data_IF_750304008810
#
_entry.id   IF_750304008810
#
_cell.length_a   1.000
_cell.length_b   1.000
_cell.length_c   1.000
_cell.angle_alpha   90.00
_cell.angle_beta   90.00
_cell.angle_gamma   90.00
#
_symmetry.space_group_name_H-M   'P 1'
#
loop_
_entity.id
_entity.type
_entity.pdbx_description
1 polymer ?
#
# COMPACT_ATOMS: atom_id res chain seq x y z
N UNK A 1 -15.68 6.32 -14.70
CA UNK A 1 -15.34 5.40 -14.34
C UNK A 1 -13.97 4.71 -15.00
N UNK A 2 -13.22 5.42 -13.85
CA UNK A 2 -11.36 5.42 -14.38
C UNK A 2 -11.23 3.51 -14.72
N UNK A 3 -11.22 3.36 -15.64
CA UNK A 3 -10.71 1.75 -15.91
C UNK A 3 -9.53 1.26 -15.47
N UNK A 4 -9.12 0.55 -14.23
CA UNK A 4 -8.32 0.31 -13.63
C UNK A 4 -7.10 -0.07 -14.99
N UNK A 5 -5.58 0.31 -15.16
CA UNK A 5 -4.52 0.14 -16.29
C UNK A 5 -4.48 -1.12 -16.24
N UNK A 6 -4.26 -1.72 -15.20
CA UNK A 6 -3.38 -2.97 -14.44
C UNK A 6 -4.65 -4.54 -14.44
N UNK A 7 -4.18 -5.48 -14.96
CA UNK A 7 -4.81 -6.66 -14.46
C UNK A 7 -4.91 -6.77 -12.80
N UNK A 8 -6.25 -7.86 -13.20
CA UNK A 8 -6.46 -8.00 -11.46
C UNK A 8 -6.12 -9.28 -11.59
N UNK A 9 -4.66 -9.56 -10.48
CA UNK A 9 -3.91 -10.56 -9.64
C UNK A 9 -5.06 -11.49 -8.77
N UNK A 10 -4.82 -12.84 -9.39
CA UNK A 10 -5.58 -13.42 -8.55
C UNK A 10 -4.67 -15.00 -8.64
N UNK A 11 -4.18 -14.95 -7.16
CA UNK A 11 -3.76 -16.17 -7.01
C UNK A 11 -4.00 -17.18 -6.28
N UNK A 12 -3.78 -18.72 -6.08
CA UNK A 12 -4.39 -19.29 -5.44
C UNK A 12 -4.40 -19.18 -3.76
N UNK A 13 -5.43 -19.85 -3.27
CA UNK A 13 -5.89 -19.61 -1.72
C UNK A 13 -4.66 -20.16 -0.80
N UNK A 14 -3.76 -21.12 -1.51
CA UNK A 14 -2.31 -21.35 -0.28
C UNK A 14 -1.69 -20.43 -0.55
N UNK A 15 -1.74 -19.24 -2.12
CA UNK A 15 -0.15 -18.40 -1.87
C UNK A 15 -0.48 -17.28 -1.18
N UNK A 16 -2.37 -17.16 -1.14
CA UNK A 16 -2.74 -16.24 -0.21
C UNK A 16 -4.22 -15.75 -0.10
N UNK A 17 -4.47 -16.18 1.21
CA UNK A 17 -5.75 -16.37 1.37
C UNK A 17 -7.28 -15.34 1.31
N UNK A 18 -6.48 -14.19 0.44
CA UNK A 18 -7.56 -12.72 0.00
C UNK A 18 -6.75 -11.65 1.07
N UNK A 19 -5.87 -11.78 1.64
CA UNK A 19 -5.33 -10.76 2.56
C UNK A 19 -4.66 -9.66 1.77
N UNK A 20 -3.60 -9.86 0.45
CA UNK A 20 -3.18 -8.87 -0.52
C UNK A 20 -4.23 -8.27 -1.29
N UNK A 21 -5.31 -8.88 -2.07
CA UNK A 21 -6.29 -7.99 -2.62
C UNK A 21 -6.86 -7.26 -1.85
N UNK A 22 -7.47 -7.74 -0.04
CA UNK A 22 -8.46 -6.32 0.71
C UNK A 22 -7.43 -5.43 1.22
N UNK A 23 -5.75 -5.87 1.53
CA UNK A 23 -4.82 -4.69 1.68
C UNK A 23 -5.14 -3.46 0.53
N UNK A 24 -4.66 -3.90 -0.64
CA UNK A 24 -4.66 -2.75 -2.05
C UNK A 24 -6.12 -2.35 -2.25
N UNK A 25 -7.22 -2.89 -1.67
CA UNK A 25 -8.99 -2.16 -1.67
C UNK A 25 -9.07 -1.29 -0.66
N UNK A 26 -8.27 -2.20 0.99
CA UNK A 26 -8.39 -1.09 1.91
C UNK A 26 -7.60 0.70 1.81
N UNK A 27 -6.40 0.18 0.73
CA UNK A 27 -5.27 0.89 0.42
C UNK A 27 -6.11 2.35 -0.27
N UNK A 28 -6.46 1.77 -1.65
CA UNK A 28 -7.15 2.00 -2.74
C UNK A 28 -8.67 3.12 -1.97
N UNK A 29 -9.20 2.80 -1.22
CA UNK A 29 -10.19 3.85 -0.70
C UNK A 29 -9.86 4.43 0.49
N UNK A 30 -8.45 4.62 0.91
CA UNK A 30 -8.14 5.42 1.72
C UNK A 30 -7.53 6.71 0.81
N UNK A 31 -7.08 6.48 -0.40
CA UNK A 31 -6.50 7.72 -1.34
C UNK A 31 -7.17 7.64 -2.61
N UNK A 32 -7.51 6.99 -3.49
CA UNK A 32 -8.68 7.35 -4.41
C UNK A 32 -9.69 8.28 -3.90
N UNK A 33 -9.50 9.58 -4.89
CA UNK A 33 -10.38 10.70 -4.92
C UNK A 33 -9.57 11.98 -4.66
N UNK A 34 -8.09 11.41 -4.05
CA UNK A 34 -7.09 12.22 -3.29
C UNK A 34 -5.86 12.87 -4.31
N UNK A 35 -5.05 13.61 -3.95
CA UNK A 35 -3.71 14.12 -4.32
C UNK A 35 -2.78 13.48 -3.52
N UNK A 36 -1.67 13.39 -3.83
CA UNK A 36 -0.69 12.88 -2.78
C UNK A 36 0.20 14.11 -2.39
N UNK A 37 0.00 15.27 -1.34
CA UNK A 37 0.80 16.21 -0.88
C UNK A 37 2.52 15.79 -0.79
N UNK A 38 2.81 14.97 0.38
CA UNK A 38 3.74 14.22 0.77
C UNK A 38 3.72 12.41 1.01
N UNK A 39 5.19 11.91 0.76
CA UNK A 39 5.04 10.63 0.90
C UNK A 39 6.85 10.64 1.78
N UNK A 40 6.65 9.66 2.46
CA UNK A 40 7.58 9.60 2.99
C UNK A 40 7.43 7.79 4.11
N UNK A 41 9.46 7.99 4.39
CA UNK A 41 9.46 6.15 4.79
C UNK A 41 9.96 6.70 6.19
N UNK A 42 9.46 6.39 6.95
CA UNK A 42 9.26 6.46 8.85
C UNK A 42 9.57 5.12 9.22
N UNK A 43 10.34 4.90 10.36
CA UNK A 43 10.48 3.99 11.16
C UNK A 43 9.83 3.63 12.14
N UNK A 44 8.28 2.62 12.05
CA UNK A 44 7.88 2.26 12.85
C UNK A 44 7.78 1.78 14.40
N UNK A 45 7.83 2.02 15.31
CA UNK A 45 8.15 0.70 16.33
C UNK A 45 6.80 0.01 16.46
N UNK A 46 7.01 -1.60 16.31
CA UNK A 46 6.29 -2.52 16.85
C UNK A 46 6.54 -2.76 17.94
N UNK A 47 5.61 -3.79 18.50
CA UNK A 47 5.79 -4.72 19.68
C UNK A 47 7.04 -5.78 20.08
N UNK A 48 7.35 -5.60 18.73
CA UNK A 48 8.61 -6.64 18.34
C UNK A 48 9.51 -6.30 17.41
N UNK A 49 9.63 -5.40 16.65
CA UNK A 49 10.64 -4.85 15.95
C UNK A 49 9.85 -3.26 15.73
N UNK A 50 11.17 -2.91 14.36
CA UNK A 50 11.06 -1.36 14.18
C UNK A 50 11.31 -1.95 12.09
N UNK A 51 9.72 -1.40 11.96
CA UNK A 51 9.64 -1.43 10.18
C UNK A 51 9.59 -0.52 9.90
N UNK A 52 9.57 -0.04 8.68
CA UNK A 52 9.87 1.11 7.82
C UNK A 52 8.37 0.69 7.22
N UNK A 53 7.29 1.82 7.45
CA UNK A 53 6.04 2.30 6.76
C UNK A 53 6.31 3.69 5.67
N UNK A 54 5.27 3.22 5.05
CA UNK A 54 4.75 4.55 4.22
C UNK A 54 4.28 5.67 4.89
N UNK A 55 4.17 6.48 4.49
CA UNK A 55 3.26 8.27 5.42
C UNK A 55 3.05 8.69 4.14
N UNK A 56 1.71 8.34 3.76
CA UNK A 56 0.96 9.59 3.01
C UNK A 56 0.17 10.65 3.46
N UNK A 57 0.51 11.96 3.07
CA UNK A 57 -0.46 12.94 3.22
C UNK A 57 -0.79 13.45 2.01
N UNK A 58 -2.05 13.54 2.23
CA UNK A 58 -3.23 13.46 1.43
C UNK A 58 -3.76 15.45 1.06
N UNK A 59 -4.51 15.69 0.06
CA UNK A 59 -4.76 17.62 -0.13
C UNK A 59 -5.99 17.21 1.32
N UNK A 60 -6.99 16.62 1.39
CA UNK A 60 -7.29 17.15 2.67
C UNK A 60 -7.22 16.67 4.01
N UNK A 61 -5.84 16.91 3.68
CA UNK A 61 -5.48 16.88 5.43
C UNK A 61 -5.68 15.71 5.93
N UNK A 62 -5.57 14.38 5.34
CA UNK A 62 -5.52 13.27 5.71
C UNK A 62 -4.69 12.45 5.56
N UNK A 63 -3.66 11.45 6.98
CA UNK A 63 -2.62 10.95 6.99
C UNK A 63 -3.00 9.50 6.70
N UNK A 64 -2.64 8.85 5.51
CA UNK A 64 -2.67 7.35 5.65
C UNK A 64 -1.18 6.35 5.43
N UNK A 65 -0.83 5.65 6.58
CA UNK A 65 0.07 5.29 6.92
C UNK A 65 0.27 3.86 6.62
N UNK A 66 1.16 3.06 6.00
CA UNK A 66 0.96 1.50 5.28
C UNK A 66 2.05 1.30 5.98
N UNK A 67 1.89 0.27 6.98
CA UNK A 67 3.12 -0.34 7.79
C UNK A 67 3.03 -2.03 7.93
N UNK A 68 4.16 -2.27 7.43
CA UNK A 68 4.78 -3.89 7.17
C UNK A 68 4.20 -4.65 8.87
N UNK A 69 4.74 -6.14 8.62
CA UNK A 69 4.75 -6.92 10.02
C UNK A 69 5.54 -8.23 9.20
N UNK A 70 5.88 -8.86 10.53
CA UNK A 70 6.28 -10.06 10.71
C UNK A 70 5.93 -10.88 11.55
N UNK A 71 5.22 -12.55 11.07
CA UNK A 71 4.69 -13.39 12.06
C UNK A 71 5.41 -15.25 11.40
N UNK A 72 6.58 -15.14 12.31
CA UNK A 72 6.95 -16.28 12.18
C UNK A 72 8.05 -16.60 10.36
N UNK A 73 7.27 -17.48 9.55
CA UNK A 73 7.42 -17.53 8.38
C UNK A 73 6.77 -16.78 7.48
N UNK A 74 5.62 -15.70 7.86
CA UNK A 74 5.17 -15.28 7.49
C UNK A 74 5.45 -13.43 7.56
N UNK A 75 5.74 -12.31 6.56
CA UNK A 75 5.65 -10.82 6.82
C UNK A 75 5.35 -10.35 5.25
N UNK A 76 5.07 -9.09 5.94
CA UNK A 76 4.90 -8.19 4.58
C UNK A 76 6.22 -6.92 4.83
N UNK A 77 6.70 -6.12 3.85
CA UNK A 77 7.32 -5.11 3.87
C UNK A 77 7.23 -4.09 2.89
N UNK A 78 7.23 -2.96 3.55
CA UNK A 78 7.60 -1.61 2.14
C UNK A 78 9.06 -1.86 1.89
N UNK A 79 9.71 -2.29 0.53
CA UNK A 79 11.04 -2.16 0.12
C UNK A 79 11.56 -0.85 -0.26
N UNK A 80 10.70 -0.81 -1.37
CA UNK A 80 11.21 0.88 -1.60
C UNK A 80 9.73 1.44 -2.34
N UNK A 81 10.23 2.76 -2.36
CA UNK A 81 8.69 3.27 -3.57
C UNK A 81 9.49 4.88 -4.19
N UNK A 82 8.55 4.77 -5.34
CA UNK A 82 8.79 5.42 -6.61
C UNK A 82 8.07 6.78 -6.61
N UNK A 83 7.92 7.72 -6.00
CA UNK A 83 7.16 9.08 -6.03
C UNK A 83 7.70 10.02 -7.32
N UNK A 84 6.28 9.84 -8.18
CA UNK A 84 6.54 11.21 -9.72
C UNK A 84 6.36 12.24 -9.45
N UNK A 85 7.39 13.07 -9.40
CA UNK A 85 6.58 14.22 -8.62
C UNK A 85 6.41 15.01 -9.74
N UNK A 86 6.27 14.95 -10.98
CA UNK A 86 5.73 15.47 -12.13
C UNK A 86 4.67 15.27 -12.56
N UNK A 87 3.97 14.44 -11.65
CA UNK A 87 2.50 13.54 -11.22
C UNK A 87 1.50 13.78 -10.29
N UNK A 88 2.45 14.39 -8.81
CA UNK A 88 1.23 14.45 -8.16
C UNK A 88 0.55 14.98 -7.60
N UNK A 89 0.13 16.17 -8.78
CA UNK A 89 -0.72 17.20 -8.67
C UNK A 89 -1.91 16.93 -9.32
N UNK A 90 -2.12 15.15 -10.02
CA UNK A 90 -3.40 14.67 -10.43
C UNK A 90 -4.06 14.02 -8.87
N UNK A 91 -5.47 13.74 -9.16
CA UNK A 91 -6.64 13.21 -8.51
C UNK A 91 -5.99 11.35 -9.22
N UNK A 92 -5.76 11.08 -7.53
CA UNK A 92 -5.40 9.28 -7.91
C UNK A 92 -6.77 8.63 -8.42
N UNK A 93 -6.71 8.09 -9.47
CA UNK A 93 -7.74 7.21 -9.61
C UNK A 93 -7.97 5.76 -9.35
N UNK A 94 -7.07 5.06 -8.87
CA UNK A 94 -7.28 3.95 -8.60
C UNK A 94 -5.76 3.32 -7.93
N UNK A 95 -6.06 2.09 -7.59
CA UNK A 95 -4.64 1.72 -7.06
C UNK A 95 -4.74 0.11 -8.13
N UNK A 96 -3.16 -0.38 -8.65
CA UNK A 96 -3.48 -1.57 -9.07
C UNK A 96 -1.87 -2.56 -8.83
N UNK A 97 -2.01 -3.82 -9.21
CA UNK A 97 -1.33 -4.29 -8.56
C UNK A 97 -0.35 -5.05 -10.08
N UNK A 98 0.78 -5.16 -10.06
CA UNK A 98 1.54 -6.26 -10.51
C UNK A 98 2.86 -7.46 -10.31
N UNK A 99 2.94 -8.16 -10.47
CA UNK A 99 4.12 -9.04 -9.92
C UNK A 99 3.49 -9.61 -8.48
N UNK A 100 2.70 -10.49 -8.55
CA UNK A 100 1.94 -11.33 -7.60
C UNK A 100 2.02 -10.36 -6.37
N UNK A 101 1.12 -9.23 -6.32
CA UNK A 101 1.03 -8.02 -5.48
C UNK A 101 2.97 -7.47 -4.69
N UNK A 102 3.60 -8.15 -5.44
CA UNK A 102 4.98 -7.19 -5.19
C UNK A 102 5.25 -6.05 -5.84
N UNK A 103 4.66 -5.51 -6.84
CA UNK A 103 4.88 -3.82 -7.21
C UNK A 103 3.37 -3.51 -6.80
N UNK A 104 3.21 -2.20 -6.47
CA UNK A 104 1.86 -1.52 -6.22
C UNK A 104 1.80 -0.10 -7.39
N UNK A 105 0.79 -0.17 -8.14
CA UNK A 105 0.89 1.40 -8.58
C UNK A 105 -0.30 2.08 -8.32
N UNK A 106 0.12 3.18 -7.48
CA UNK A 106 -1.52 4.14 -7.52
C UNK A 106 -1.28 5.21 -8.64
N UNK A 107 -2.40 5.27 -9.84
CA UNK A 107 -2.07 6.24 -10.61
C UNK A 107 -3.64 7.10 -11.10
N UNK A 108 -3.09 8.31 -11.61
CA UNK A 108 -4.13 9.12 -11.91
C UNK A 108 -3.60 9.05 -13.62
N UNK A 109 -4.64 9.40 -14.61
CA UNK A 109 -4.76 10.32 -15.87
C UNK A 109 -3.81 9.03 -16.58
N UNK A 110 -3.96 7.88 -16.41
CA UNK A 110 -3.39 6.99 -17.43
C UNK A 110 -1.96 6.62 -16.99
N UNK A 111 -1.16 7.21 -15.72
CA UNK A 111 0.10 7.13 -15.50
C UNK A 111 0.21 6.63 -13.99
N UNK A 112 1.39 6.24 -13.61
CA UNK A 112 1.92 5.99 -11.99
C UNK A 112 2.01 7.53 -11.23
N UNK A 113 1.88 7.62 -10.31
CA UNK A 113 1.84 9.06 -9.69
C UNK A 113 2.66 8.34 -8.39
N UNK A 114 2.58 7.00 -7.90
CA UNK A 114 3.46 6.42 -7.20
C UNK A 114 3.74 5.13 -6.89
N UNK A 115 4.72 3.97 -7.01
CA UNK A 115 5.00 3.16 -6.88
C UNK A 115 5.55 2.60 -6.24
N UNK A 116 5.19 1.43 -5.40
CA UNK A 116 5.88 0.58 -4.48
C UNK A 116 6.21 -0.81 -4.77
N UNK A 117 7.41 -1.16 -4.11
CA UNK A 117 8.18 -2.75 -4.13
C UNK A 117 7.83 -2.92 -2.60
N UNK A 118 7.12 -3.92 -2.83
CA UNK A 118 6.58 -4.75 -1.80
C UNK A 118 6.80 -6.17 -1.70
N UNK A 119 7.58 -6.68 -0.30
CA UNK A 119 8.19 -7.94 -0.20
C UNK A 119 6.45 -8.19 0.89
N UNK A 120 6.40 -9.66 0.50
CA UNK A 120 5.57 -10.60 1.26
C UNK A 120 5.66 -11.80 1.06
N UNK A 121 5.52 -12.44 2.32
CA UNK A 121 4.99 -14.11 1.98
C UNK A 121 4.09 -14.52 3.04
N UNK A 122 3.05 -15.31 2.81
CA UNK A 122 2.16 -15.66 3.45
C UNK A 122 2.00 -16.69 4.76
N UNK A 123 3.55 -17.29 4.19
CA UNK A 123 4.59 -18.59 5.27
C UNK A 123 3.30 -19.88 4.83
N UNK A 124 2.37 -19.63 5.28
CA UNK A 124 1.00 -20.37 5.71
C UNK A 124 -0.33 -19.76 5.52
N UNK A 125 -0.67 -19.42 4.51
CA UNK A 125 -1.56 -18.28 4.31
C UNK A 125 -3.16 -18.63 5.22
N UNK A 126 -3.45 -19.70 5.91
CA UNK A 126 -4.53 -19.91 7.13
C UNK A 126 -4.36 -20.32 8.48
N UNK A 127 -2.82 -19.67 8.83
CA UNK A 127 -2.40 -19.94 10.31
C UNK A 127 -1.54 -18.38 10.45
N UNK A 128 -0.65 -17.77 9.87
CA UNK A 128 0.20 -16.96 10.03
C UNK A 128 -0.55 -15.42 9.64
N UNK A 129 -0.39 -14.29 10.25
CA UNK A 129 -0.53 -12.74 9.88
C UNK A 129 0.01 -12.25 8.84
N UNK A 130 -0.23 -12.03 8.16
CA UNK A 130 0.81 -11.19 6.95
C UNK A 130 -0.32 -9.80 6.58
N UNK A 131 0.34 -9.34 5.70
CA UNK A 131 -0.67 -7.89 5.01
C UNK A 131 -0.08 -6.79 5.81
N UNK A 132 -0.37 -5.13 5.35
CA UNK A 132 -0.10 -4.10 5.76
C UNK A 132 -1.26 -3.44 6.59
N UNK A 133 -0.70 -3.31 7.72
CA UNK A 133 -1.27 -2.41 8.78
C UNK A 133 -1.86 -0.59 8.22
N UNK A 134 -2.83 -0.67 8.04
CA UNK A 134 -3.15 0.50 7.24
C UNK A 134 -4.11 1.61 8.16
N UNK A 135 -3.32 2.09 8.32
CA UNK A 135 -4.08 3.61 9.13
C UNK A 135 -4.85 4.83 8.72
N UNK A 136 -5.40 5.48 8.72
CA UNK A 136 -6.07 6.50 8.15
C UNK A 136 -6.56 7.59 9.19
N UNK A 137 -5.73 8.29 9.80
CA UNK A 137 -5.55 9.36 10.50
C UNK A 137 -5.32 10.66 9.96
N UNK A 138 -6.49 11.90 10.67
CA UNK A 138 -6.17 13.81 10.31
C UNK A 138 -4.80 13.98 10.75
N UNK A 139 -3.93 14.03 9.94
CA UNK A 139 -2.47 14.95 9.59
C UNK A 139 -2.26 15.79 10.98
N UNK A 140 -3.24 16.40 11.52
CA UNK A 140 -3.63 17.07 12.86
C UNK A 140 -3.34 16.54 13.88
N UNK A 141 -3.16 15.01 13.96
CA UNK A 141 -3.47 14.54 15.59
C UNK A 141 -2.26 13.78 15.40
N UNK A 142 -1.69 14.77 15.90
CA UNK A 142 -0.15 14.61 17.40
C UNK A 142 -0.94 13.83 18.44
#
# INVERSE_FOLDING_TARGET
MSTNPYPIEILSEYDDNGTMPENVETFAEAVVGHRIVSAEKLPRTQRYGSEDGLILTLDNGTRVELVGGSDCCAYTELKSFLLHPERVDHIITGVGTTEEYTRWHIFADMGDVLELEVGWSAGNPFYYGYGFEIDVVPADAE
#
